data_IF_749623804933
#
_entry.id   IF_749623804933
#
_cell.length_a   1.000
_cell.length_b   1.000
_cell.length_c   1.000
_cell.angle_alpha   90.00
_cell.angle_beta   90.00
_cell.angle_gamma   90.00
#
_symmetry.space_group_name_H-M   'P 1'
#
loop_
_entity.id
_entity.type
_entity.pdbx_description
1 polymer ?
#
# COMPACT_ATOMS: atom_id res chain seq x y z
N UNK A 1 21.44 16.59 -22.46
CA UNK A 1 20.42 16.32 -22.26
C UNK A 1 20.14 14.80 -22.24
N UNK A 2 19.47 14.40 -20.85
CA UNK A 2 18.32 13.17 -21.27
C UNK A 2 18.00 13.05 -19.57
N UNK A 3 16.91 13.78 -19.34
CA UNK A 3 16.14 13.46 -18.45
C UNK A 3 15.18 12.32 -18.55
N UNK A 4 15.62 11.04 -18.06
CA UNK A 4 14.68 10.00 -17.98
C UNK A 4 14.91 9.23 -16.28
N UNK A 5 14.02 10.50 -15.66
CA UNK A 5 13.16 9.94 -14.10
C UNK A 5 12.31 9.03 -14.34
N UNK A 6 12.74 7.95 -14.91
CA UNK A 6 12.04 6.61 -15.53
C UNK A 6 11.67 6.37 -14.27
N UNK A 7 10.94 6.54 -13.70
CA UNK A 7 9.87 6.33 -12.24
C UNK A 7 10.47 5.23 -10.94
N UNK A 8 10.50 6.20 -10.20
CA UNK A 8 11.44 6.07 -8.92
C UNK A 8 10.95 4.31 -8.15
N UNK A 9 9.54 4.15 -7.95
CA UNK A 9 8.82 3.09 -7.86
C UNK A 9 9.42 1.97 -8.28
N UNK A 10 9.51 1.86 -10.16
CA UNK A 10 9.92 0.61 -11.11
C UNK A 10 11.53 0.03 -10.46
N UNK A 11 12.27 1.10 -9.86
CA UNK A 11 13.72 0.62 -9.61
C UNK A 11 13.83 0.52 -7.83
N UNK A 12 12.95 -0.01 -7.40
CA UNK A 12 12.63 0.20 -5.53
C UNK A 12 12.81 -1.69 -5.26
N UNK A 13 12.59 -2.04 -6.40
CA UNK A 13 12.30 -3.98 -6.28
C UNK A 13 13.70 -4.70 -7.16
N UNK A 14 14.26 -5.67 -6.62
CA UNK A 14 14.60 -6.83 -7.17
C UNK A 14 14.20 -7.93 -6.60
N UNK A 15 14.54 -8.79 -7.91
CA UNK A 15 15.27 -10.33 -7.70
C UNK A 15 16.16 -11.02 -8.23
N UNK A 16 16.06 -12.10 -7.11
CA UNK A 16 16.91 -13.10 -7.86
C UNK A 16 16.56 -14.29 -7.72
N UNK A 17 17.09 -15.38 -8.53
CA UNK A 17 16.63 -16.64 -8.61
C UNK A 17 17.73 -17.58 -7.79
N UNK A 18 17.42 -18.32 -7.08
CA UNK A 18 17.98 -19.59 -6.26
C UNK A 18 18.99 -20.57 -7.28
N UNK A 19 20.06 -20.64 -7.05
CA UNK A 19 20.64 -21.53 -8.55
C UNK A 19 20.36 -23.30 -8.46
N UNK A 20 19.98 -23.69 -7.18
CA UNK A 20 19.25 -25.58 -7.11
C UNK A 20 17.81 -25.24 -7.26
N UNK A 21 17.18 -24.23 -6.93
CA UNK A 21 15.73 -24.56 -6.90
C UNK A 21 14.49 -23.53 -7.61
N UNK A 22 15.56 -23.00 -8.16
CA UNK A 22 14.63 -22.01 -9.11
C UNK A 22 13.62 -21.21 -8.46
N UNK A 23 13.89 -21.06 -7.24
CA UNK A 23 13.00 -20.09 -6.48
C UNK A 23 13.49 -18.52 -6.40
N UNK A 24 12.44 -18.01 -7.28
CA UNK A 24 12.21 -16.22 -7.75
C UNK A 24 12.31 -15.68 -6.26
N UNK A 25 13.31 -14.95 -6.01
CA UNK A 25 13.28 -14.32 -4.41
C UNK A 25 13.20 -12.53 -4.93
N UNK A 26 12.11 -11.77 -4.16
CA UNK A 26 11.63 -10.79 -4.38
C UNK A 26 12.06 -9.76 -3.20
N UNK A 27 12.46 -8.69 -3.72
CA UNK A 27 12.77 -8.12 -2.40
C UNK A 27 13.29 -6.37 -2.55
N UNK A 28 12.71 -5.77 -1.34
CA UNK A 28 13.17 -3.87 -1.74
C UNK A 28 14.61 -3.23 -1.71
N UNK A 29 15.07 -2.76 -2.82
CA UNK A 29 16.49 -2.66 -2.71
C UNK A 29 16.85 -1.38 -1.39
N UNK A 30 15.51 -0.09 -1.57
CA UNK A 30 15.73 0.64 -0.56
C UNK A 30 14.94 0.53 0.77
N UNK A 31 15.38 1.07 1.76
CA UNK A 31 14.35 1.39 2.68
C UNK A 31 13.82 2.92 3.18
N UNK A 32 12.38 2.93 2.92
CA UNK A 32 11.68 3.98 2.41
C UNK A 32 11.24 3.99 4.03
N UNK A 33 11.72 5.46 4.95
CA UNK A 33 11.18 5.87 6.27
C UNK A 33 9.93 6.37 5.79
N UNK A 34 8.63 6.89 6.40
CA UNK A 34 8.08 8.23 6.38
C UNK A 34 7.90 9.09 7.70
N UNK A 35 8.29 8.46 8.85
CA UNK A 35 8.84 8.86 9.51
C UNK A 35 10.61 8.74 10.57
N UNK A 36 11.06 9.61 11.14
CA UNK A 36 12.25 9.43 12.27
C UNK A 36 11.47 7.98 13.43
N UNK A 37 10.39 8.21 13.42
CA UNK A 37 9.69 6.77 14.59
C UNK A 37 9.27 5.23 13.75
N UNK A 38 10.01 4.41 14.22
CA UNK A 38 9.15 2.66 14.07
C UNK A 38 7.89 3.25 14.11
N UNK A 39 6.71 3.34 13.36
CA UNK A 39 6.05 2.92 13.26
C UNK A 39 5.08 2.03 12.27
N UNK A 40 4.30 1.36 12.49
CA UNK A 40 3.55 0.05 12.00
C UNK A 40 2.90 0.44 10.64
N UNK A 41 3.35 1.15 9.81
CA UNK A 41 2.98 1.87 8.50
C UNK A 41 2.45 3.11 8.36
N UNK A 42 1.80 3.62 7.07
CA UNK A 42 0.50 5.04 7.54
C UNK A 42 -0.18 4.82 8.50
N UNK A 43 -0.57 5.45 9.33
CA UNK A 43 -1.85 5.56 9.62
C UNK A 43 -2.82 6.42 9.47
N UNK A 44 -4.08 5.60 9.11
CA UNK A 44 -5.45 6.84 8.41
C UNK A 44 -5.44 7.42 9.24
N UNK A 45 -6.16 8.92 8.57
CA UNK A 45 -6.57 9.95 9.64
C UNK A 45 -8.19 9.65 10.29
N UNK A 46 -8.89 8.64 9.44
CA UNK A 46 -10.00 8.02 9.58
C UNK A 46 -9.81 6.70 9.52
N UNK A 47 -10.11 5.78 10.61
CA UNK A 47 -10.10 4.53 10.49
C UNK A 47 -11.95 4.00 10.22
N UNK A 48 -12.14 3.56 9.10
CA UNK A 48 -13.59 2.89 8.79
C UNK A 48 -13.27 1.77 9.03
N UNK A 49 -14.49 0.79 9.82
CA UNK A 49 -14.27 -0.64 9.94
C UNK A 49 -15.39 -1.64 8.89
N UNK A 50 -14.51 -2.30 8.32
CA UNK A 50 -15.52 -3.24 7.70
C UNK A 50 -16.58 -3.91 8.25
N UNK A 51 -18.01 -4.09 8.25
CA UNK A 51 -18.88 -4.75 8.71
C UNK A 51 -19.37 -5.59 7.82
N UNK A 52 -19.14 -7.17 8.15
CA UNK A 52 -19.74 -8.66 7.26
C UNK A 52 -21.50 -8.56 7.28
N UNK A 53 -22.23 -7.76 8.18
CA UNK A 53 -23.47 -7.89 7.82
C UNK A 53 -23.85 -7.04 6.71
N UNK A 54 -23.26 -5.90 6.44
CA UNK A 54 -23.27 -4.80 5.39
C UNK A 54 -22.57 -5.17 4.37
N UNK A 55 -21.45 -6.18 3.97
CA UNK A 55 -21.07 -6.53 2.53
C UNK A 55 -22.17 -7.74 2.45
N UNK A 56 -22.81 -9.10 3.36
CA UNK A 56 -23.67 -9.38 2.91
C UNK A 56 -24.64 -9.10 2.11
N UNK A 57 -25.21 -7.99 3.18
CA UNK A 57 -26.71 -6.90 2.61
C UNK A 57 -26.13 -6.50 1.35
N UNK A 58 -25.15 -6.71 0.36
CA UNK A 58 -24.57 -5.35 -0.75
C UNK A 58 -24.59 -3.77 0.14
N UNK A 59 -24.38 -3.58 1.00
CA UNK A 59 -24.35 -2.32 1.53
C UNK A 59 -23.00 -1.41 1.72
N UNK A 60 -22.45 -0.42 0.90
CA UNK A 60 -21.50 -0.10 0.67
C UNK A 60 -20.83 0.85 2.07
N UNK A 61 -20.80 0.66 3.38
CA UNK A 61 -20.71 1.45 4.54
C UNK A 61 -19.60 2.12 4.55
N UNK A 62 -18.70 2.16 3.59
CA UNK A 62 -17.64 2.55 3.63
C UNK A 62 -17.52 3.69 2.71
N UNK A 63 -18.17 3.60 1.97
CA UNK A 63 -18.52 4.79 0.41
C UNK A 63 -19.73 5.90 1.41
N UNK A 64 -20.63 5.22 2.24
CA UNK A 64 -22.22 6.07 2.84
C UNK A 64 -20.94 7.11 3.78
N UNK A 65 -19.76 6.76 4.99
CA UNK A 65 -19.24 7.08 5.70
C UNK A 65 -18.22 7.95 4.69
N UNK A 66 -17.70 8.07 4.03
CA UNK A 66 -16.78 8.73 3.26
C UNK A 66 -17.57 9.85 2.53
N UNK A 67 -18.42 9.62 2.48
CA UNK A 67 -19.66 10.87 1.40
C UNK A 67 -19.95 11.63 2.59
N UNK A 68 -20.45 11.08 3.76
CA UNK A 68 -20.64 12.13 5.28
C UNK A 68 -19.83 12.34 5.54
N UNK A 69 -18.81 12.56 6.11
CA UNK A 69 -17.52 13.01 6.20
C UNK A 69 -17.01 14.40 5.03
N UNK A 70 -17.19 14.00 3.69
CA UNK A 70 -16.92 15.10 2.52
C UNK A 70 -17.66 16.11 2.45
N UNK A 71 -18.86 16.13 3.21
CA UNK A 71 -19.95 17.22 3.05
C UNK A 71 -20.08 17.73 4.62
N UNK A 72 -18.97 17.60 5.29
CA UNK A 72 -18.88 18.38 6.79
C UNK A 72 -17.85 19.45 6.53
#
# INVERSE_FOLDING_TARGET
MNTTSKSIAVQDMDQFELPSSKLVITYSKRKCNLSENIVQGVQPDLLINFNWSDYKNGTDTMLKRLIKVLKQ
#
